data_IF_485322796763
#
_entry.id   IF_485322796763
#
_cell.length_a   1.000
_cell.length_b   1.000
_cell.length_c   1.000
_cell.angle_alpha   90.00
_cell.angle_beta   90.00
_cell.angle_gamma   90.00
#
_symmetry.space_group_name_H-M   'P 1'
#
loop_
_entity.id
_entity.type
_entity.pdbx_description
1 polymer ?
#
# COMPACT_ATOMS: atom_id res chain seq x y z
N UNK A 1 -8.22 -3.14 -26.24
CA UNK A 1 -7.21 -2.31 -25.53
C UNK A 1 -6.16 -3.41 -25.11
N UNK A 2 -5.14 -3.87 -25.36
CA UNK A 2 -4.08 -5.03 -24.50
C UNK A 2 -4.07 -4.07 -23.40
N UNK A 3 -4.52 -5.83 -22.26
CA UNK A 3 -4.57 -5.40 -20.94
C UNK A 3 -2.84 -5.28 -20.77
N UNK A 4 -2.66 -3.94 -19.64
CA UNK A 4 -1.06 -4.42 -19.17
C UNK A 4 -1.27 -4.39 -17.76
N UNK A 5 -0.06 -5.67 -17.67
CA UNK A 5 -0.39 -6.20 -16.18
C UNK A 5 0.77 -4.84 -15.58
N UNK A 6 0.11 -4.88 -14.39
CA UNK A 6 1.28 -3.63 -13.84
C UNK A 6 2.14 -4.21 -13.09
N UNK A 7 3.46 -3.77 -13.08
CA UNK A 7 4.33 -4.49 -12.61
C UNK A 7 4.66 -4.00 -11.27
N UNK A 8 4.44 -2.59 -10.47
CA UNK A 8 4.20 -2.35 -9.37
C UNK A 8 2.96 -1.69 -9.17
N UNK A 9 2.08 -1.11 -8.24
CA UNK A 9 0.96 -0.78 -7.82
C UNK A 9 0.78 0.56 -6.79
N UNK A 10 1.22 1.97 -6.99
CA UNK A 10 1.28 2.58 -6.56
C UNK A 10 -0.02 3.42 -5.45
N UNK A 11 0.24 3.50 -4.30
CA UNK A 11 -1.00 3.91 -3.43
C UNK A 11 -0.22 5.31 -2.68
N UNK A 12 -0.93 6.57 -3.22
CA UNK A 12 -0.42 7.69 -2.78
C UNK A 12 -2.18 8.15 -1.75
N UNK A 13 -1.29 8.88 -0.76
CA UNK A 13 -1.92 9.75 0.37
C UNK A 13 -1.73 10.99 0.33
N UNK A 14 -2.68 12.09 0.57
CA UNK A 14 -2.48 13.29 0.91
C UNK A 14 -1.46 13.91 1.70
N UNK A 15 -1.74 13.04 3.04
CA UNK A 15 -1.53 13.19 4.36
C UNK A 15 -0.07 12.21 4.80
N UNK A 16 0.53 12.56 5.39
CA UNK A 16 1.34 11.48 6.13
C UNK A 16 0.92 10.18 6.28
N UNK A 17 1.63 9.40 7.45
CA UNK A 17 0.67 7.65 7.99
C UNK A 17 -0.04 6.75 7.10
N UNK A 18 -0.18 7.69 5.60
CA UNK A 18 -0.80 7.00 4.76
C UNK A 18 -2.39 7.37 5.40
N UNK A 19 -2.71 8.51 5.19
CA UNK A 19 -4.00 9.40 5.53
C UNK A 19 -4.64 10.32 4.53
N UNK A 20 -5.79 11.08 4.75
CA UNK A 20 -6.62 11.91 4.09
C UNK A 20 -6.70 11.32 2.50
N UNK A 21 -7.07 11.73 1.40
CA UNK A 21 -7.67 11.81 0.30
C UNK A 21 -6.34 10.42 -0.24
N UNK A 22 -6.68 9.49 -1.02
CA UNK A 22 -6.00 8.21 -1.23
C UNK A 22 -6.27 8.06 -2.89
N UNK A 23 -5.30 7.55 -3.92
CA UNK A 23 -5.26 7.13 -5.03
C UNK A 23 -4.63 6.65 -5.29
N UNK A 24 -4.76 5.54 -6.39
CA UNK A 24 -3.80 4.76 -6.86
C UNK A 24 -3.62 4.79 -8.05
N UNK A 25 -1.53 4.52 -8.48
CA UNK A 25 -1.06 5.06 -10.13
C UNK A 25 -0.39 3.80 -10.14
N UNK A 26 -1.00 3.46 -11.89
CA UNK A 26 -0.30 2.07 -12.29
C UNK A 26 0.44 1.86 -13.75
N UNK A 27 0.22 3.13 -13.83
CA UNK A 27 0.79 3.73 -15.42
C UNK A 27 1.13 5.32 -15.29
N UNK A 28 2.49 5.73 -15.71
CA UNK A 28 2.99 6.87 -15.70
C UNK A 28 2.03 7.88 -15.63
N UNK A 29 2.10 9.18 -15.03
CA UNK A 29 1.46 9.98 -14.28
C UNK A 29 2.28 11.06 -14.96
N UNK A 30 1.89 12.07 -16.52
CA UNK A 30 2.64 12.98 -16.43
C UNK A 30 2.24 14.73 -16.00
N UNK A 31 1.09 14.70 -15.13
CA UNK A 31 0.82 15.44 -14.25
C UNK A 31 0.09 15.02 -13.63
N UNK A 32 0.22 15.19 -11.70
CA UNK A 32 -0.76 14.49 -11.22
C UNK A 32 -1.91 15.41 -10.56
N UNK A 33 -2.09 16.72 -11.14
CA UNK A 33 -3.37 17.41 -11.27
C UNK A 33 -4.46 16.34 -12.00
N UNK A 34 -4.22 15.33 -13.09
CA UNK A 34 -4.89 15.33 -13.67
C UNK A 34 -5.62 13.64 -12.98
N UNK A 35 -4.84 13.42 -11.82
CA UNK A 35 -5.49 12.31 -10.75
C UNK A 35 -5.63 13.08 -9.88
N UNK A 36 -6.54 14.71 -9.47
CA UNK A 36 -6.37 15.20 -8.23
C UNK A 36 -5.31 15.01 -7.09
N UNK A 37 -3.83 15.01 -7.42
CA UNK A 37 -2.89 14.95 -6.62
C UNK A 37 -2.16 15.77 -6.79
N UNK A 38 -1.89 16.95 -6.76
CA UNK A 38 -1.35 18.36 -7.42
C UNK A 38 -0.30 18.66 -6.05
N UNK A 39 0.95 18.54 -6.17
CA UNK A 39 1.70 18.72 -5.19
C UNK A 39 1.54 18.77 -3.45
N UNK A 40 0.99 17.46 -3.28
CA UNK A 40 -0.14 17.41 -1.92
C UNK A 40 0.00 15.95 -1.44
N UNK A 41 1.18 14.97 -2.07
CA UNK A 41 1.40 14.03 -1.84
C UNK A 41 2.35 14.28 -0.32
N UNK A 42 1.89 13.10 0.69
CA UNK A 42 3.04 13.25 1.66
C UNK A 42 3.19 12.18 1.98
N UNK A 43 2.39 10.65 1.83
CA UNK A 43 3.28 9.42 2.01
C UNK A 43 2.73 8.51 0.65
N UNK A 44 3.10 7.36 0.66
CA UNK A 44 2.65 6.07 -0.44
C UNK A 44 3.17 4.65 0.03
N UNK A 45 2.81 3.99 -0.52
CA UNK A 45 2.92 2.62 -0.71
C UNK A 45 2.89 1.87 -1.88
N UNK A 46 3.97 1.59 -2.21
CA UNK A 46 4.35 0.68 -3.24
C UNK A 46 4.36 -0.79 -2.90
N UNK A 47 3.80 -1.39 -3.89
CA UNK A 47 3.15 -2.93 -4.34
C UNK A 47 3.61 -3.54 -4.95
N UNK A 48 4.42 -4.45 -4.94
CA UNK A 48 4.56 -5.27 -5.93
C UNK A 48 3.37 -5.95 -6.88
N UNK A 49 3.58 -5.62 -8.26
CA UNK A 49 2.22 -5.81 -9.18
C UNK A 49 2.52 -7.35 -9.66
N UNK A 50 1.22 -7.99 -10.25
CA UNK A 50 1.75 -9.44 -10.65
C UNK A 50 2.81 -9.33 -11.66
N UNK A 51 3.46 -8.85 -12.55
CA UNK A 51 4.81 -8.62 -13.52
C UNK A 51 5.79 -8.45 -12.86
N UNK A 52 5.93 -8.68 -11.32
CA UNK A 52 7.25 -7.47 -10.29
C UNK A 52 8.26 -8.70 -10.80
N UNK A 53 7.87 -9.36 -10.74
CA UNK A 53 9.13 -10.78 -10.74
C UNK A 53 9.88 -11.01 -12.22
N UNK A 54 9.61 -10.84 -13.19
CA UNK A 54 10.45 -9.97 -14.62
C UNK A 54 11.18 -9.23 -14.51
N UNK A 55 11.45 -8.09 -13.32
CA UNK A 55 12.02 -7.46 -13.01
C UNK A 55 12.23 -6.60 -11.21
N UNK A 56 13.07 -7.29 -10.56
CA UNK A 56 13.06 -7.09 -9.17
C UNK A 56 13.90 -5.68 -8.76
N UNK A 57 14.16 -5.21 -9.88
CA UNK A 57 14.70 -3.88 -10.03
C UNK A 57 14.13 -3.10 -10.53
N UNK A 58 12.30 -3.10 -10.55
CA UNK A 58 11.30 -1.93 -11.14
C UNK A 58 11.38 -1.11 -9.69
N UNK A 59 10.95 0.10 -9.79
CA UNK A 59 10.53 1.39 -8.84
C UNK A 59 9.78 2.11 -9.76
N UNK A 60 9.00 2.69 -8.84
CA UNK A 60 8.57 3.82 -9.13
C UNK A 60 9.09 5.51 -8.70
N UNK A 61 9.06 6.20 -9.93
CA UNK A 61 10.14 7.39 -9.64
C UNK A 61 9.10 8.58 -9.53
N UNK A 62 9.44 9.38 -8.47
CA UNK A 62 8.68 10.71 -8.18
C UNK A 62 9.67 12.00 -9.03
N UNK A 63 8.47 12.99 -9.67
CA UNK A 63 9.65 13.84 -10.09
C UNK A 63 9.01 14.54 -9.62
N UNK A 64 9.73 15.96 -9.08
CA UNK A 64 9.44 17.59 -9.09
C UNK A 64 8.52 18.14 -9.79
N UNK A 65 9.05 18.02 -10.99
CA UNK A 65 8.31 18.39 -12.31
C UNK A 65 7.28 18.07 -13.55
N UNK A 66 6.22 18.41 -14.02
CA UNK A 66 5.80 17.69 -15.15
C UNK A 66 6.55 17.23 -16.47
N UNK A 67 6.15 15.97 -16.70
CA UNK A 67 6.29 15.48 -18.00
C UNK A 67 7.89 14.35 -17.66
N UNK A 68 7.87 14.34 -16.23
CA UNK A 68 8.90 13.34 -15.36
C UNK A 68 10.63 14.56 -15.50
N UNK A 69 10.50 15.47 -15.06
CA UNK A 69 11.59 16.76 -14.95
C UNK A 69 11.78 17.08 -13.68
N UNK A 70 12.93 17.72 -13.52
CA UNK A 70 13.75 18.05 -12.44
C UNK A 70 14.12 17.22 -11.39
N UNK A 71 14.54 17.28 -9.90
CA UNK A 71 14.40 16.39 -9.24
C UNK A 71 14.00 15.36 -8.79
N UNK A 72 14.59 13.47 -8.87
CA UNK A 72 13.86 12.45 -8.54
C UNK A 72 13.87 11.55 -7.86
N UNK A 73 13.07 11.03 -7.06
CA UNK A 73 13.20 10.25 -6.29
C UNK A 73 12.38 8.78 -6.48
N UNK A 74 13.44 7.57 -6.31
CA UNK A 74 13.29 6.26 -6.58
C UNK A 74 13.04 5.56 -5.40
N UNK A 75 11.84 5.16 -5.68
CA UNK A 75 11.18 3.97 -4.56
C UNK A 75 11.18 2.61 -4.82
N UNK A 76 11.47 1.48 -4.00
CA UNK A 76 11.23 0.34 -4.35
C UNK A 76 9.60 -0.19 -4.23
N UNK A 77 9.46 -1.64 -3.53
CA UNK A 77 8.49 -2.04 -3.28
C UNK A 77 8.39 -1.62 -1.65
N UNK A 78 7.57 -0.76 -0.94
CA UNK A 78 8.04 -0.70 0.34
C UNK A 78 6.52 0.16 0.96
N UNK A 79 6.89 0.98 2.12
CA UNK A 79 5.52 1.94 2.68
C UNK A 79 6.57 2.39 3.83
N UNK A 80 6.47 4.29 2.41
CA UNK A 80 6.93 5.20 3.14
C UNK A 80 5.67 6.34 3.37
N UNK A 81 5.61 6.73 4.98
CA UNK A 81 5.03 7.15 5.75
C UNK A 81 4.83 8.40 5.74
N UNK A 82 6.29 9.03 5.61
CA UNK A 82 6.20 10.38 5.88
C UNK A 82 7.42 10.70 4.40
N UNK A 83 7.19 11.33 3.46
CA UNK A 83 8.14 12.23 2.21
C UNK A 83 8.99 13.31 2.91
N UNK A 84 7.82 13.80 3.96
CA UNK A 84 8.77 15.15 4.64
C UNK A 84 10.11 14.70 5.49
N UNK A 85 10.33 13.63 5.76
CA UNK A 85 11.51 12.88 6.60
C UNK A 85 13.07 13.85 5.66
N UNK A 86 13.27 14.22 6.14
CA UNK A 86 15.15 14.38 6.21
C UNK A 86 15.55 13.94 4.59
N UNK A 87 15.75 12.85 4.84
CA UNK A 87 15.92 12.04 4.25
C UNK A 87 15.93 12.01 2.66
N UNK A 88 14.40 12.01 2.96
CA UNK A 88 14.02 12.09 1.26
C UNK A 88 13.55 14.04 0.98
N UNK A 89 12.89 14.49 1.50
CA UNK A 89 12.65 15.88 1.29
C UNK A 89 11.74 16.42 0.28
N UNK A 90 10.65 15.45 0.18
CA UNK A 90 10.07 14.97 -1.51
C UNK A 90 8.50 15.02 -1.35
N UNK A 91 8.16 15.45 -0.25
CA UNK A 91 6.29 15.41 -0.07
C UNK A 91 6.29 16.96 -0.79
N UNK A 92 4.96 17.43 -1.00
CA UNK A 92 4.59 18.61 -1.74
C UNK A 92 4.92 18.84 -2.68
N UNK A 93 5.66 18.28 -3.66
CA UNK A 93 6.54 18.83 -4.86
C UNK A 93 6.38 17.94 -5.90
N UNK A 94 5.14 16.73 -5.82
CA UNK A 94 5.54 15.59 -6.97
C UNK A 94 4.45 15.90 -7.90
N UNK A 95 5.27 16.10 -9.10
CA UNK A 95 4.27 16.72 -9.95
C UNK A 95 4.23 15.67 -11.03
N UNK A 96 5.01 14.39 -11.14
CA UNK A 96 4.62 13.63 -12.23
C UNK A 96 5.59 12.31 -11.63
N UNK A 97 4.95 11.37 -11.90
CA UNK A 97 5.37 9.88 -11.85
C UNK A 97 5.12 9.28 -13.16
N UNK A 98 6.52 8.37 -12.74
CA UNK A 98 7.17 7.68 -13.75
C UNK A 98 7.32 6.07 -13.23
N UNK A 99 7.80 4.87 -13.99
CA UNK A 99 8.37 3.80 -13.57
C UNK A 99 9.34 3.34 -14.12
N UNK A 100 10.19 2.48 -13.59
CA UNK A 100 11.35 1.79 -14.64
C UNK A 100 11.92 1.31 -13.69
N UNK A 101 13.12 0.88 -14.24
CA UNK A 101 14.55 0.46 -13.39
C UNK A 101 15.49 1.54 -13.02
N UNK A 102 16.03 1.54 -11.55
CA UNK A 102 16.47 2.52 -11.31
C UNK A 102 17.69 1.83 -9.91
N UNK A 103 18.86 2.11 -10.51
CA UNK A 103 19.63 0.89 -9.72
C UNK A 103 19.69 1.80 -7.87
N UNK A 104 19.71 3.65 -8.28
CA UNK A 104 19.39 3.96 -6.71
C UNK A 104 18.31 3.96 -6.15
N UNK A 105 18.22 3.46 -4.31
CA UNK A 105 16.72 3.90 -3.77
C UNK A 105 16.80 4.22 -2.87
N UNK A 106 15.74 5.35 -2.76
CA UNK A 106 15.77 6.24 -1.58
C UNK A 106 14.94 5.33 -0.64
N UNK A 107 15.32 5.69 0.50
CA UNK A 107 14.48 4.47 1.55
C UNK A 107 14.34 2.87 1.93
N UNK A 108 14.02 2.49 2.82
CA UNK A 108 14.45 1.03 3.30
C UNK A 108 13.22 0.27 2.28
N UNK A 109 14.10 -1.19 2.10
CA UNK A 109 13.26 -2.13 1.50
C UNK A 109 12.06 -2.80 2.33
N UNK A 110 11.16 -2.53 3.01
CA UNK A 110 10.39 -2.91 3.55
C UNK A 110 8.54 -3.04 3.34
N UNK A 111 8.99 -4.29 1.70
CA UNK A 111 7.47 -4.30 1.24
C UNK A 111 7.03 -6.01 1.16
N UNK A 112 7.23 -7.02 2.32
CA UNK A 112 7.16 -7.80 2.38
C UNK A 112 5.43 -8.04 2.65
N UNK A 113 4.29 -8.62 2.16
CA UNK A 113 2.84 -9.03 2.54
C UNK A 113 2.78 -10.55 2.46
N UNK A 114 2.82 -10.73 3.89
CA UNK A 114 2.61 -12.31 3.93
C UNK A 114 1.43 -12.66 3.49
N UNK A 115 0.29 -11.89 4.36
CA UNK A 115 -1.23 -12.67 4.48
C UNK A 115 -1.85 -11.48 3.34
N UNK A 116 -2.82 -11.78 2.35
CA UNK A 116 -4.23 -11.05 2.13
C UNK A 116 -5.28 -11.13 3.14
N UNK A 117 -5.82 -10.52 3.95
CA UNK A 117 -7.16 -10.90 4.31
C UNK A 117 -7.97 -9.52 4.51
N UNK A 118 -9.22 -10.38 3.97
CA UNK A 118 -10.37 -9.78 3.24
C UNK A 118 -11.39 -9.79 4.40
N UNK A 119 -12.49 -8.48 5.14
CA UNK A 119 -12.97 -8.62 5.96
C UNK A 119 -13.87 -8.09 5.71
N UNK A 120 -15.51 -8.82 5.58
CA UNK A 120 -16.56 -8.15 5.02
C UNK A 120 -17.22 -7.96 6.21
N UNK A 121 -18.70 -6.93 6.16
CA UNK A 121 -19.56 -6.45 6.48
C UNK A 121 -20.86 -6.98 7.43
N UNK A 122 -20.94 -8.08 6.44
CA UNK A 122 -22.25 -9.42 6.44
C UNK A 122 -21.35 -10.48 6.31
N UNK A 123 -22.18 -11.35 7.01
CA UNK A 123 -21.94 -12.82 6.45
C UNK A 123 -22.01 -13.68 5.31
N UNK A 124 -21.13 -14.90 4.66
CA UNK A 124 -21.08 -14.93 3.01
C UNK A 124 -20.35 -14.06 2.27
N UNK A 125 -19.38 -13.32 3.28
CA UNK A 125 -19.14 -12.75 2.21
C UNK A 125 -19.42 -11.39 1.77
N UNK A 126 -20.37 -10.85 2.17
CA UNK A 126 -21.15 -9.80 1.64
C UNK A 126 -21.06 -8.17 2.20
N UNK A 127 -21.78 -7.28 1.47
CA UNK A 127 -21.71 -5.83 2.27
C UNK A 127 -19.90 -5.17 1.64
N UNK A 128 -20.04 -4.32 2.60
CA UNK A 128 -18.30 -3.67 2.19
C UNK A 128 -17.56 -4.32 2.86
N UNK A 129 -16.36 -4.26 2.14
CA UNK A 129 -15.49 -4.76 2.53
C UNK A 129 -14.14 -4.07 2.16
N UNK A 130 -13.02 -4.80 3.15
CA UNK A 130 -11.79 -4.01 3.35
C UNK A 130 -10.66 -4.92 3.23
N UNK A 131 -9.88 -5.19 2.70
CA UNK A 131 -8.44 -5.37 2.79
C UNK A 131 -7.58 -5.19 3.23
N UNK A 132 -6.79 -5.90 3.89
CA UNK A 132 -5.93 -5.84 5.06
C UNK A 132 -4.56 -7.03 4.26
N UNK A 133 -3.58 -5.69 4.38
CA UNK A 133 -2.47 -6.82 3.83
C UNK A 133 -1.29 -6.52 4.83
N UNK A 134 -1.40 -5.60 6.38
CA UNK A 134 -0.50 -5.79 7.07
C UNK A 134 -1.29 -5.20 8.44
N UNK A 135 -0.50 -5.55 9.46
CA UNK A 135 -1.36 -5.05 10.68
C UNK A 135 -2.07 -3.80 10.56
N UNK A 136 -3.48 -3.55 11.19
CA UNK A 136 -3.78 -2.09 11.42
C UNK A 136 -4.25 -2.71 13.17
N UNK A 137 -3.47 -1.64 13.91
CA UNK A 137 -4.16 -1.12 14.96
C UNK A 137 -5.81 -0.97 15.67
N UNK A 138 -5.74 -0.06 14.66
CA UNK A 138 -7.46 0.48 14.53
C UNK A 138 -8.33 0.23 13.77
N UNK A 139 -9.79 -0.10 13.31
CA UNK A 139 -10.31 -0.10 12.48
C UNK A 139 -11.32 0.92 12.47
N UNK A 140 -11.45 1.46 13.46
CA UNK A 140 -11.89 3.01 13.75
C UNK A 140 -11.56 4.10 13.70
N UNK A 141 -12.10 5.19 12.73
CA UNK A 141 -11.48 6.56 12.35
C UNK A 141 -11.94 7.88 12.91
N UNK A 142 -11.27 8.76 13.43
CA UNK A 142 -11.25 10.07 13.57
C UNK A 142 -11.50 10.84 12.21
N UNK A 143 -10.33 10.37 11.81
CA UNK A 143 -9.86 11.09 10.26
C UNK A 143 -8.77 10.32 9.15
N UNK A 144 -8.40 9.15 9.08
CA UNK A 144 -8.28 8.04 8.61
C UNK A 144 -8.16 6.40 8.55
N UNK A 145 -9.79 6.13 7.78
CA UNK A 145 -9.68 4.88 6.52
C UNK A 145 -10.86 4.06 6.36
N UNK A 146 -11.28 3.51 7.58
CA UNK A 146 -12.36 2.57 7.22
C UNK A 146 -13.40 2.45 8.07
N UNK A 147 -14.71 2.36 7.87
CA UNK A 147 -15.75 2.17 8.52
C UNK A 147 -16.27 1.21 9.14
N UNK A 148 -15.36 -0.06 8.67
CA UNK A 148 -15.13 -1.47 9.39
C UNK A 148 -15.66 -1.67 10.87
N UNK A 149 -15.27 -0.50 11.71
CA UNK A 149 -15.05 -0.72 13.40
C UNK A 149 -15.42 -2.13 13.66
N UNK A 150 -16.31 -2.53 14.44
CA UNK A 150 -16.72 -3.47 15.19
C UNK A 150 -17.87 -4.43 13.94
N UNK A 151 -17.53 -4.42 12.91
CA UNK A 151 -18.99 -4.50 11.98
C UNK A 151 -18.52 -5.76 11.05
N UNK A 152 -17.22 -6.70 11.34
CA UNK A 152 -16.55 -7.56 10.88
C UNK A 152 -17.23 -9.17 10.64
N UNK A 153 -18.13 -9.40 9.57
CA UNK A 153 -18.97 -10.89 10.02
C UNK A 153 -18.53 -12.06 9.09
N UNK A 154 -17.77 -11.53 8.41
CA UNK A 154 -17.22 -12.82 7.26
C UNK A 154 -15.44 -12.30 6.73
N UNK A 155 -14.79 -13.56 7.11
CA UNK A 155 -13.41 -12.96 6.52
C UNK A 155 -12.73 -14.42 5.62
N UNK A 156 -11.91 -13.67 4.78
CA UNK A 156 -10.91 -14.64 3.89
C UNK A 156 -9.84 -14.45 3.99
N UNK A 157 -9.10 -15.38 3.80
CA UNK A 157 -7.18 -15.15 4.26
C UNK A 157 -6.88 -15.87 3.52
N UNK A 158 -5.89 -14.99 2.39
CA UNK A 158 -4.91 -15.53 1.54
C UNK A 158 -3.64 -15.60 1.71
N UNK A 159 -3.00 -16.28 1.45
CA UNK A 159 -1.53 -16.57 1.06
C UNK A 159 -1.19 -15.05 0.44
N UNK A 160 0.01 -14.12 0.94
CA UNK A 160 0.57 -13.17 0.40
C UNK A 160 1.69 -13.65 -0.83
N UNK A 161 2.51 -12.66 -1.73
CA UNK A 161 3.42 -13.09 -2.16
C UNK A 161 4.39 -13.55 -1.49
N UNK A 162 5.31 -12.86 -0.35
CA UNK A 162 5.74 -13.45 0.26
C UNK A 162 5.36 -14.33 1.85
N UNK A 163 4.39 -15.29 1.48
CA UNK A 163 4.25 -15.88 2.28
C UNK A 163 5.57 -16.54 2.94
N UNK A 164 5.30 -16.87 4.43
CA UNK A 164 6.49 -17.66 5.09
C UNK A 164 6.77 -18.80 4.66
N UNK A 165 7.89 -20.04 4.54
CA UNK A 165 7.90 -21.15 4.65
C UNK A 165 6.99 -22.11 5.96
N UNK A 166 7.44 -21.89 7.16
CA UNK A 166 6.90 -21.89 8.45
C UNK A 166 5.33 -21.14 8.67
N UNK A 167 4.58 -21.02 7.83
CA UNK A 167 3.66 -20.55 8.11
C UNK A 167 3.37 -19.03 8.55
N UNK A 168 1.93 -18.27 8.53
CA UNK A 168 1.86 -17.21 8.89
C UNK A 168 0.10 -16.98 10.11
N UNK A 169 0.36 -16.12 10.45
CA UNK A 169 -1.47 -16.06 11.80
C UNK A 169 -1.16 -14.37 11.53
N UNK A 170 -3.03 -15.01 11.68
CA UNK A 170 -3.70 -12.92 11.54
C UNK A 170 -4.07 -13.55 13.32
N UNK A 171 -3.76 -12.18 13.92
CA UNK A 171 -4.36 -12.10 15.13
C UNK A 171 -5.95 -10.78 15.14
N UNK A 172 -7.01 -11.49 15.46
CA UNK A 172 -8.13 -10.51 15.33
C UNK A 172 -8.04 -10.03 16.49
N UNK A 173 -8.08 -9.09 17.31
CA UNK A 173 -8.77 -8.58 18.54
C UNK A 173 -10.19 -7.52 18.94
N UNK A 174 -10.53 -7.79 19.84
CA UNK A 174 -11.69 -7.00 20.09
C UNK A 174 -11.97 -5.42 20.22
N UNK A 175 -10.70 -5.26 20.86
CA UNK A 175 -10.13 -3.49 21.53
C UNK A 175 -9.31 -2.90 20.35
N UNK A 176 -9.22 -1.43 19.44
CA UNK A 176 -8.03 -1.30 19.07
C UNK A 176 -6.48 -1.75 19.78
N UNK A 177 -5.51 -0.85 19.37
CA UNK A 177 -4.39 -1.03 20.00
C UNK A 177 -4.18 -2.25 20.31
N UNK A 178 -4.47 -3.62 19.43
CA UNK A 178 -4.06 -5.00 20.22
C UNK A 178 -4.55 -5.35 21.33
N UNK A 179 -5.85 -4.78 21.67
CA UNK A 179 -6.46 -5.17 23.10
C UNK A 179 -7.23 -6.20 23.31
N UNK A 180 -7.86 -6.74 24.20
CA UNK A 180 -9.00 -7.57 24.78
C UNK A 180 -9.00 -8.58 23.82
N UNK A 181 -10.00 -9.11 24.10
CA UNK A 181 -10.07 -10.72 23.42
C UNK A 181 -9.64 -10.66 22.08
N UNK A 182 -9.24 -12.13 21.78
CA UNK A 182 -7.95 -12.45 20.52
C UNK A 182 -8.57 -13.34 19.78
N UNK A 183 -8.55 -13.35 18.90
CA UNK A 183 -9.06 -15.39 17.45
C UNK A 183 -7.86 -14.95 16.90
N UNK A 184 -6.54 -15.99 16.96
CA UNK A 184 -5.97 -16.06 16.30
C UNK A 184 -6.24 -17.12 15.15
N UNK A 185 -5.59 -16.65 13.74
CA UNK A 185 -6.07 -17.81 12.79
C UNK A 185 -4.59 -17.98 12.31
N UNK A 186 -4.33 -18.93 12.49
CA UNK A 186 -3.39 -19.68 11.68
C UNK A 186 -3.35 -20.28 10.12
N UNK A 187 -2.02 -19.51 8.92
CA UNK A 187 -2.28 -20.13 7.43
C UNK A 187 -1.25 -21.25 7.28
N UNK A 188 -1.35 -22.52 7.00
CA UNK A 188 -0.06 -23.44 7.39
C UNK A 188 0.68 -23.23 5.83
N UNK A 189 1.69 -23.47 5.25
CA UNK A 189 2.21 -23.75 4.28
C UNK A 189 1.46 -24.37 3.28
N UNK A 190 1.72 -24.46 1.92
CA UNK A 190 0.94 -25.26 1.05
C UNK A 190 1.54 -26.18 0.67
N UNK A 191 1.33 -27.70 1.02
CA UNK A 191 1.96 -29.15 0.60
C UNK A 191 2.62 -28.92 -1.12
#
# INVERSE_FOLDING_TARGET
MPVVVPRLIVELFQHTNFRGRMGYVVEPVPFTAHIGFQDNISSLRVYKGPNFSSNPNYKVILYQHRDFRGKKLALGPGFYPNLHDTAFNFADRISSINFGSSLDVAGPEWGTIPLIVDCYEHVEFRGKKITILRDIANLRDPQGGTWFEDRISSIRIFKGPDFPRDGAEVVFYEHPEFEGASIPIRMEPSE
#
